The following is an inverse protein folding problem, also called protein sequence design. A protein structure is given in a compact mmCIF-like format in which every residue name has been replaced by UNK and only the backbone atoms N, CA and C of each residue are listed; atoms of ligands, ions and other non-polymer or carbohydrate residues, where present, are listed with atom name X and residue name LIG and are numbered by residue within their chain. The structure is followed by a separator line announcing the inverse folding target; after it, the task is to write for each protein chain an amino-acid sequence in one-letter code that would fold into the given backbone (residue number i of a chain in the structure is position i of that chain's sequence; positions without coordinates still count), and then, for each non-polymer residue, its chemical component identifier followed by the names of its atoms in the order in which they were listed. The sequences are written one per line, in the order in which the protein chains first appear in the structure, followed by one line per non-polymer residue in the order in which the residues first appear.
data_IF_104196603290
#
_entry.id   IF_104196603290
#
_cell.length_a   1.000
_cell.length_b   1.000
_cell.length_c   1.000
_cell.angle_alpha   90.00
_cell.angle_beta   90.00
_cell.angle_gamma   90.00
#
_symmetry.space_group_name_H-M   'P 1'
#
loop_
_entity.id
_entity.type
_entity.pdbx_description
1 polymer ?
#
# COMPACT_ATOMS: atom_id res chain seq x y z
N UNK A 1 -6.98 -17.21 14.90
CA UNK A 1 -6.75 -16.97 13.44
C UNK A 1 -6.64 -18.70 12.78
N UNK A 2 -7.63 -18.73 11.92
CA UNK A 2 -7.93 -19.66 11.43
C UNK A 2 -7.33 -20.34 9.60
N UNK A 3 -6.82 -21.37 9.55
CA UNK A 3 -6.66 -22.20 8.32
C UNK A 3 -7.97 -22.14 7.57
N UNK A 4 -7.48 -20.85 6.42
CA UNK A 4 -8.55 -21.10 5.37
C UNK A 4 -8.03 -21.94 3.78
N UNK A 5 -7.49 -22.63 4.42
CA UNK A 5 -6.58 -23.80 2.87
C UNK A 5 -7.51 -24.56 3.09
N UNK A 6 -8.06 -24.70 1.62
CA UNK A 6 -8.83 -26.13 1.48
C UNK A 6 -8.32 -27.31 1.85
N UNK A 7 -9.93 -27.91 2.83
CA UNK A 7 -9.68 -29.14 3.38
C UNK A 7 -8.82 -28.98 4.50
N UNK A 8 -8.56 -27.53 5.50
CA UNK A 8 -7.46 -27.30 6.32
C UNK A 8 -8.41 -27.17 7.59
N UNK A 9 -8.89 -27.27 9.01
CA UNK A 9 -9.73 -27.13 9.79
C UNK A 9 -8.93 -26.66 10.92
N UNK A 10 -7.63 -26.58 11.00
CA UNK A 10 -6.83 -25.90 12.06
C UNK A 10 -6.84 -24.29 12.19
N UNK A 11 -6.63 -24.22 13.63
CA UNK A 11 -6.90 -22.73 14.31
C UNK A 11 -5.37 -22.65 14.99
N UNK A 12 -4.97 -21.18 15.17
CA UNK A 12 -3.99 -20.87 16.12
C UNK A 12 -4.42 -19.47 16.48
N UNK A 13 -3.29 -18.94 17.91
CA UNK A 13 -3.41 -17.90 18.86
C UNK A 13 -3.11 -16.62 17.66
N UNK A 14 -1.98 -17.05 17.42
CA UNK A 14 -1.06 -15.93 16.03
C UNK A 14 -1.24 -15.79 15.21
N UNK A 15 -1.22 -14.75 14.34
CA UNK A 15 -0.83 -14.72 13.21
C UNK A 15 0.54 -15.79 12.80
N UNK A 16 1.33 -15.74 13.35
CA UNK A 16 3.21 -15.90 12.96
C UNK A 16 3.39 -17.74 13.26
N UNK A 17 1.94 -18.02 14.34
CA UNK A 17 2.00 -19.66 14.56
C UNK A 17 1.38 -20.20 13.17
N UNK A 18 0.11 -19.48 12.42
CA UNK A 18 -0.34 -19.69 11.57
C UNK A 18 0.69 -19.98 10.05
N UNK A 19 1.49 -18.73 9.96
CA UNK A 19 2.43 -18.23 9.20
C UNK A 19 2.96 -19.80 8.82
N UNK A 20 3.55 -19.81 9.92
CA UNK A 20 4.47 -21.31 10.21
C UNK A 20 3.60 -22.22 9.52
N UNK A 21 2.54 -22.91 10.60
CA UNK A 21 1.60 -23.76 9.62
C UNK A 21 1.66 -23.97 8.33
N UNK A 22 1.31 -22.84 7.47
CA UNK A 22 1.23 -22.69 6.41
C UNK A 22 2.36 -22.93 5.39
N UNK A 23 3.47 -22.48 5.76
CA UNK A 23 4.83 -22.63 5.46
C UNK A 23 5.49 -24.24 5.26
N UNK A 24 5.19 -24.63 6.38
CA UNK A 24 5.49 -26.13 6.88
C UNK A 24 4.52 -26.99 6.18
N UNK A 25 3.24 -27.50 6.13
CA UNK A 25 2.12 -28.49 5.88
C UNK A 25 1.60 -28.26 4.74
N UNK A 26 1.36 -26.78 3.84
CA UNK A 26 0.50 -26.42 2.40
C UNK A 26 1.59 -26.43 1.51
N UNK A 27 2.41 -25.38 1.97
CA UNK A 27 3.80 -25.20 1.23
C UNK A 27 4.73 -25.72 0.71
N UNK A 28 5.55 -26.67 2.15
CA UNK A 28 7.01 -27.04 1.99
C UNK A 28 7.98 -26.74 0.87
N UNK A 29 8.94 -27.09 0.75
CA UNK A 29 10.26 -27.23 -0.14
C UNK A 29 10.31 -28.06 -1.42
N UNK A 30 11.52 -27.47 -1.92
CA UNK A 30 11.73 -28.32 -3.43
C UNK A 30 10.73 -28.54 -4.48
N UNK A 31 9.75 -28.09 -4.67
CA UNK A 31 8.44 -28.35 -5.28
C UNK A 31 9.44 -26.92 -6.73
N UNK A 32 8.92 -27.72 -7.83
CA UNK A 32 9.04 -26.96 -9.78
C UNK A 32 8.05 -25.65 -9.33
N UNK A 33 6.54 -25.99 -8.77
CA UNK A 33 5.94 -25.05 -8.39
C UNK A 33 4.89 -25.31 -7.23
N UNK A 34 4.38 -24.28 -6.90
CA UNK A 34 3.35 -23.94 -5.64
C UNK A 34 2.40 -23.71 -5.99
N UNK A 35 1.25 -24.07 -5.91
CA UNK A 35 -0.39 -23.79 -6.04
C UNK A 35 -0.94 -23.43 -4.87
N UNK A 36 -1.32 -21.78 -4.91
CA UNK A 36 -2.06 -21.38 -3.85
C UNK A 36 -3.47 -21.88 -3.26
N UNK A 37 -3.98 -22.95 -2.66
CA UNK A 37 -5.26 -22.99 -2.50
C UNK A 37 -6.45 -22.95 -1.77
N UNK A 38 -5.52 -21.33 -1.14
CA UNK A 38 -6.18 -20.57 -0.25
C UNK A 38 -8.22 -20.62 -0.79
N UNK A 39 -8.91 -20.54 -0.13
CA UNK A 39 -10.65 -20.32 -0.64
C UNK A 39 -10.88 -19.45 -0.87
N UNK A 40 -10.18 -18.32 -0.88
CA UNK A 40 -10.55 -17.06 -1.80
C UNK A 40 -9.49 -17.14 -3.28
N UNK A 41 -8.95 -17.82 -3.14
CA UNK A 41 -8.41 -18.19 -4.68
C UNK A 41 -8.65 -19.46 -5.48
N UNK A 42 -9.82 -19.81 -4.80
CA UNK A 42 -10.55 -21.07 -5.55
C UNK A 42 -10.74 -21.04 -6.99
N UNK A 43 -10.92 -19.91 -7.36
CA UNK A 43 -11.23 -19.91 -9.35
C UNK A 43 -10.46 -19.93 -10.25
N UNK A 44 -9.88 -19.47 -9.37
CA UNK A 44 -8.31 -19.43 -10.53
C UNK A 44 -6.65 -19.90 -9.76
N UNK A 45 -6.68 -20.80 -8.77
CA UNK A 45 -5.83 -21.46 -7.98
C UNK A 45 -4.15 -20.73 -8.33
N UNK A 46 -3.65 -19.37 -7.79
CA UNK A 46 -2.49 -18.89 -8.10
C UNK A 46 -1.25 -19.27 -8.18
N UNK A 47 -0.58 -19.87 -8.94
CA UNK A 47 0.71 -20.84 -9.22
C UNK A 47 2.11 -20.04 -9.29
N UNK A 48 2.83 -20.53 -8.75
CA UNK A 48 3.78 -19.47 -8.21
C UNK A 48 5.54 -20.36 -8.53
N UNK A 49 6.57 -20.48 -9.42
CA UNK A 49 7.38 -20.96 -9.64
C UNK A 49 8.50 -20.91 -8.26
N UNK A 50 8.65 -19.65 -7.84
CA UNK A 50 9.27 -19.91 -6.22
C UNK A 50 8.65 -19.79 -4.72
N UNK A 51 9.03 -20.39 -3.93
CA UNK A 51 8.55 -20.70 -2.37
C UNK A 51 8.30 -19.21 -1.97
N UNK A 52 9.34 -18.16 -1.77
CA UNK A 52 9.48 -16.87 -1.45
C UNK A 52 8.04 -16.16 -2.07
N UNK A 53 7.72 -16.61 -3.30
CA UNK A 53 6.99 -15.82 -3.60
C UNK A 53 5.61 -16.45 -3.74
N UNK A 54 5.14 -17.91 -2.90
CA UNK A 54 3.66 -18.24 -2.47
C UNK A 54 3.73 -17.33 -1.44
N UNK A 55 4.96 -17.47 -0.54
CA UNK A 55 4.69 -17.55 1.05
C UNK A 55 4.15 -15.45 1.12
N UNK A 56 4.72 -14.75 0.32
CA UNK A 56 4.50 -13.98 0.23
C UNK A 56 2.79 -12.95 -0.03
N UNK A 57 2.19 -14.66 -0.97
CA UNK A 57 0.91 -14.51 -1.49
C UNK A 57 0.06 -14.50 -0.24
N UNK A 58 0.37 -15.55 0.40
CA UNK A 58 -0.29 -16.27 1.34
C UNK A 58 -0.36 -14.94 2.72
N UNK A 59 0.49 -14.08 2.60
CA UNK A 59 0.55 -12.96 4.12
C UNK A 59 -0.72 -11.99 3.33
N UNK A 60 -0.91 -12.19 1.93
CA UNK A 60 -2.37 -11.36 1.42
C UNK A 60 -3.65 -11.40 1.95
N UNK A 61 -3.65 -13.06 2.18
CA UNK A 61 -4.83 -13.76 3.12
C UNK A 61 -4.84 -13.67 4.37
N UNK A 62 -3.76 -14.03 4.83
CA UNK A 62 -3.76 -13.83 6.41
C UNK A 62 -3.26 -12.47 7.13
N UNK A 63 -2.52 -11.54 6.49
CA UNK A 63 -2.43 -10.42 6.81
C UNK A 63 -1.43 -10.37 7.63
N UNK A 64 -0.19 -11.47 7.98
CA UNK A 64 0.50 -11.57 8.11
C UNK A 64 1.70 -10.46 7.97
N UNK A 65 2.74 -9.78 8.73
CA UNK A 65 3.26 -8.70 8.69
C UNK A 65 4.38 -8.87 9.82
N UNK A 66 5.59 -10.02 9.32
CA UNK A 66 6.20 -10.76 10.32
C UNK A 66 7.85 -9.86 10.49
N UNK A 67 7.91 -8.85 10.11
CA UNK A 67 8.57 -7.83 9.92
C UNK A 67 8.41 -6.43 10.71
N UNK A 68 9.22 -5.98 11.77
CA UNK A 68 8.43 -4.83 13.30
C UNK A 68 9.88 -4.37 12.60
N UNK A 69 8.89 -2.90 13.26
CA UNK A 69 10.32 -1.66 13.10
C UNK A 69 10.25 -1.78 14.41
N UNK A 70 11.84 -2.00 15.18
CA UNK A 70 11.74 -1.54 16.42
C UNK A 70 11.81 -0.22 17.50
N UNK A 71 11.71 0.86 16.70
CA UNK A 71 11.52 2.10 16.55
C UNK A 71 10.18 2.57 16.96
N UNK A 72 9.22 2.07 16.11
CA UNK A 72 7.89 2.62 16.71
C UNK A 72 6.68 1.69 16.15
N UNK A 73 7.47 -0.07 15.81
CA UNK A 73 6.36 -1.35 16.28
C UNK A 73 5.66 -1.05 15.11
N UNK A 74 5.71 -0.62 14.17
CA UNK A 74 5.12 -0.91 12.92
C UNK A 74 5.80 -2.14 11.92
N UNK A 75 4.43 -2.71 12.06
CA UNK A 75 4.64 -4.08 11.05
C UNK A 75 4.51 -3.96 9.28
N UNK A 76 5.55 -4.71 8.80
CA UNK A 76 5.67 -4.71 7.36
C UNK A 76 5.52 -6.34 6.71
N UNK A 77 5.65 -6.30 5.89
CA UNK A 77 5.07 -7.71 5.00
C UNK A 77 6.32 -8.09 4.58
N UNK A 78 7.73 -7.65 4.16
CA UNK A 78 8.55 -7.41 3.74
C UNK A 78 9.58 -7.24 4.33
N UNK A 79 10.75 -7.30 4.36
CA UNK A 79 11.99 -6.72 5.52
C UNK A 79 12.74 -5.33 4.50
N UNK A 80 12.75 -5.66 3.49
CA UNK A 80 12.77 -4.45 2.47
C UNK A 80 12.12 -3.63 2.88
N UNK A 81 11.06 -3.60 2.92
CA UNK A 81 10.13 -2.00 3.71
C UNK A 81 10.54 -1.96 4.82
N UNK A 82 10.74 -2.59 5.89
CA UNK A 82 11.50 -2.52 7.31
C UNK A 82 12.59 -1.29 7.31
N UNK A 83 13.80 -1.96 6.35
CA UNK A 83 14.83 -1.18 6.12
C UNK A 83 14.46 0.12 6.11
N UNK A 84 13.79 0.24 4.39
CA UNK A 84 13.48 1.56 4.09
C UNK A 84 12.52 2.10 5.21
N UNK A 85 11.64 1.95 5.58
CA UNK A 85 10.63 2.48 7.11
C UNK A 85 11.75 2.81 7.96
N UNK A 86 12.83 2.67 8.44
CA UNK A 86 13.55 2.34 9.47
C UNK A 86 14.21 3.92 8.80
N UNK A 87 14.35 4.44 7.44
CA UNK A 87 15.39 5.87 6.84
C UNK A 87 14.16 6.99 7.06
N UNK A 88 13.11 6.64 7.67
CA UNK A 88 12.06 7.67 8.40
C UNK A 88 12.69 8.32 9.59
N UNK A 89 13.00 7.20 10.27
CA UNK A 89 13.54 7.44 11.86
C UNK A 89 14.93 8.18 11.77
N UNK A 90 16.22 7.75 10.70
CA UNK A 90 17.03 7.98 10.82
C UNK A 90 17.41 9.54 9.95
N UNK A 91 16.11 9.20 9.26
CA UNK A 91 16.44 10.72 8.18
C UNK A 91 17.34 10.59 7.14
N UNK A 92 18.08 9.13 6.73
CA UNK A 92 18.88 8.90 6.01
C UNK A 92 18.19 8.62 4.40
N UNK A 93 18.77 9.61 3.66
CA UNK A 93 18.34 9.79 2.58
C UNK A 93 19.31 9.32 1.55
N UNK A 94 19.63 8.17 0.95
CA UNK A 94 20.98 8.31 -0.03
C UNK A 94 20.69 7.89 -1.36
N UNK A 95 19.56 8.88 -2.19
CA UNK A 95 19.44 8.68 -3.10
C UNK A 95 19.32 10.43 -3.80
N UNK A 96 20.77 11.17 -4.30
CA UNK A 96 20.65 11.82 -4.17
C UNK A 96 20.65 12.31 -6.10
N UNK A 97 19.87 14.27 -6.26
CA UNK A 97 19.14 14.34 -7.79
C UNK A 97 20.71 14.82 -8.05
N UNK A 98 20.85 14.10 -8.88
CA UNK A 98 22.31 14.81 -9.97
C UNK A 98 22.18 16.64 -10.43
N UNK A 99 20.82 16.78 -10.52
CA UNK A 99 20.31 18.28 -11.38
C UNK A 99 20.20 19.39 -9.92
N UNK A 100 19.70 19.04 -9.05
CA UNK A 100 19.09 19.95 -7.57
C UNK A 100 19.89 19.48 -6.47
N UNK A 101 20.61 18.73 -6.66
CA UNK A 101 21.21 17.90 -4.83
C UNK A 101 20.26 17.64 -4.28
N UNK A 102 18.89 17.68 -4.53
CA UNK A 102 18.10 16.96 -3.34
C UNK A 102 17.84 15.69 -2.95
N UNK A 103 18.17 15.41 -1.92
CA UNK A 103 18.28 13.64 -1.60
C UNK A 103 16.44 13.45 -0.90
N UNK A 104 16.22 12.14 -1.12
CA UNK A 104 15.58 11.05 -1.21
C UNK A 104 15.73 9.83 -0.56
N UNK A 105 14.97 9.62 0.17
CA UNK A 105 14.73 8.14 0.60
C UNK A 105 14.74 6.59 0.09
N UNK A 106 14.14 7.28 -0.93
CA UNK A 106 13.66 5.65 -1.82
C UNK A 106 13.79 6.58 -3.35
N UNK A 107 14.65 5.45 -4.19
CA UNK A 107 14.75 5.05 -6.06
C UNK A 107 13.84 5.99 -6.18
N UNK A 108 12.68 5.11 -6.01
CA UNK A 108 11.38 5.79 -6.64
C UNK A 108 11.34 6.79 -6.75
N UNK A 109 11.82 7.14 -5.54
CA UNK A 109 10.56 8.97 -5.21
C UNK A 109 11.50 10.04 -6.07
N UNK A 110 13.24 9.86 -6.41
CA UNK A 110 14.22 10.00 -7.05
C UNK A 110 13.72 9.89 -8.35
N UNK A 111 13.23 8.97 -8.88
CA UNK A 111 12.98 8.87 -10.71
C UNK A 111 11.46 9.84 -10.33
N UNK A 112 11.04 9.68 -9.64
CA UNK A 112 9.38 10.71 -10.05
C UNK A 112 9.84 11.88 -9.82
N UNK A 113 10.90 11.98 -8.84
CA UNK A 113 11.20 13.69 -8.88
C UNK A 113 12.00 14.32 -9.71
N UNK A 114 12.72 13.27 -10.74
CA UNK A 114 13.54 13.82 -12.13
C UNK A 114 13.01 14.28 -13.26
N UNK A 115 10.99 13.75 -13.05
CA UNK A 115 10.20 14.09 -13.92
C UNK A 115 10.02 15.90 -13.37
N UNK A 116 10.53 16.28 -12.52
CA UNK A 116 10.05 17.81 -12.46
C UNK A 116 11.67 18.51 -13.29
N UNK A 117 11.93 17.89 -13.60
CA UNK A 117 13.17 18.64 -14.28
C UNK A 117 13.28 18.79 -15.78
N UNK A 118 13.03 17.12 -15.80
CA UNK A 118 12.40 16.89 -17.61
C UNK A 118 10.99 17.16 -17.93
N UNK A 119 10.47 18.07 -17.89
CA UNK A 119 8.55 18.21 -17.46
C UNK A 119 7.83 17.11 -17.94
N UNK A 120 7.86 15.74 -18.24
CA UNK A 120 7.54 14.82 -18.21
C UNK A 120 6.55 14.46 -16.90
N UNK A 121 5.25 14.57 -18.01
CA UNK A 121 3.63 13.62 -18.03
C UNK A 121 3.47 12.67 -18.73
N UNK A 122 3.78 11.73 -17.93
CA UNK A 122 3.36 10.16 -18.72
C UNK A 122 1.33 9.93 -18.31
N UNK A 123 0.95 10.31 -17.50
CA UNK A 123 -0.26 10.16 -17.36
C UNK A 123 -1.48 11.13 -17.19
N UNK A 124 -2.12 10.75 -19.06
CA UNK A 124 -2.63 11.63 -19.38
C UNK A 124 -4.13 11.39 -18.84
N UNK A 125 -4.92 12.41 -18.81
CA UNK A 125 -6.41 12.44 -18.35
C UNK A 125 -7.32 11.71 -19.55
N UNK A 126 -8.42 10.77 -19.50
CA UNK A 126 -9.02 9.72 -20.30
C UNK A 126 -10.33 10.97 -20.83
N UNK A 127 -10.58 11.69 -19.89
CA UNK A 127 -12.01 12.43 -20.15
C UNK A 127 -11.80 13.61 -21.78
N UNK A 128 -13.21 13.11 -22.42
CA UNK A 128 -12.65 13.67 -23.74
C UNK A 128 -12.60 15.30 -24.05
N UNK A 129 -12.99 16.18 -23.36
CA UNK A 129 -12.50 17.17 -23.11
C UNK A 129 -11.79 17.88 -21.91
N UNK A 130 -10.55 17.10 -21.93
CA UNK A 130 -9.49 17.77 -20.54
C UNK A 130 -8.33 16.96 -21.27
N UNK A 131 -7.41 17.91 -21.94
CA UNK A 131 -6.35 17.77 -21.72
C UNK A 131 -5.23 17.86 -20.97
N UNK A 132 -5.47 17.42 -19.79
CA UNK A 132 -4.67 17.35 -18.46
C UNK A 132 -3.83 16.45 -18.32
N UNK A 133 -2.44 16.25 -18.05
CA UNK A 133 -1.36 15.70 -17.78
C UNK A 133 -0.87 15.82 -16.42
N UNK A 134 -0.32 14.28 -15.97
CA UNK A 134 0.30 14.67 -14.58
C UNK A 134 1.67 13.54 -14.91
N UNK A 135 2.59 13.95 -13.59
CA UNK A 135 3.83 13.19 -13.66
C UNK A 135 3.44 12.02 -12.86
N UNK A 136 2.70 11.93 -11.69
CA UNK A 136 2.16 11.14 -11.26
C UNK A 136 0.66 10.24 -11.19
N UNK A 137 0.59 8.92 -11.60
CA UNK A 137 -0.66 8.28 -11.84
C UNK A 137 -1.83 8.57 -10.67
N UNK A 138 -1.08 9.01 -9.25
CA UNK A 138 -1.83 8.92 -8.19
C UNK A 138 -2.59 10.77 -8.43
N UNK A 139 -2.19 11.71 -9.00
CA UNK A 139 -2.34 12.36 -9.19
C UNK A 139 -3.31 12.53 -10.32
N UNK A 140 -3.50 11.68 -11.64
CA UNK A 140 -4.62 11.68 -12.28
C UNK A 140 -5.58 11.13 -11.57
N UNK A 141 -5.54 10.33 -10.51
CA UNK A 141 -6.78 9.36 -9.80
C UNK A 141 -7.39 10.28 -8.80
N UNK A 142 -6.85 10.99 -8.52
CA UNK A 142 -7.17 12.03 -7.67
C UNK A 142 -8.12 13.43 -9.02
N UNK A 143 -7.48 13.89 -9.76
CA UNK A 143 -7.79 14.41 -10.73
C UNK A 143 -9.14 13.75 -11.42
N UNK A 144 -9.04 12.33 -11.69
CA UNK A 144 -11.01 12.10 -12.05
C UNK A 144 -11.55 12.66 -11.49
N UNK A 145 -11.82 12.56 -10.27
CA UNK A 145 -12.66 12.90 -9.44
C UNK A 145 -13.19 13.91 -9.41
N UNK A 146 -12.78 15.03 -9.88
CA UNK A 146 -13.24 16.27 -10.99
C UNK A 146 -14.51 16.02 -12.15
N UNK A 147 -14.14 15.18 -12.79
CA UNK A 147 -15.18 15.22 -13.69
C UNK A 147 -16.07 13.77 -13.24
N UNK A 148 -15.96 12.97 -12.33
CA UNK A 148 -16.82 11.76 -12.04
C UNK A 148 -17.82 12.69 -10.33
N UNK A 149 -17.28 13.95 -9.83
CA UNK A 149 -17.79 14.02 -8.70
C UNK A 149 -17.51 13.18 -7.49
N UNK A 150 -17.02 11.96 -7.42
CA UNK A 150 -16.96 11.47 -6.52
C UNK A 150 -16.33 12.33 -4.95
N UNK A 151 -16.93 12.11 -3.80
CA UNK A 151 -16.25 13.11 -2.53
C UNK A 151 -16.19 11.62 -1.54
N UNK A 152 -15.35 10.92 -1.37
CA UNK A 152 -15.41 9.68 -0.38
C UNK A 152 -14.89 10.27 0.54
N UNK A 153 -14.70 10.94 1.21
CA UNK A 153 -14.12 11.84 2.17
C UNK A 153 -15.44 12.72 2.83
N UNK A 154 -16.11 11.76 3.95
CA UNK A 154 -17.25 12.73 4.33
C UNK A 154 -16.54 13.61 5.89
N UNK A 155 -17.21 14.79 6.13
CA UNK A 155 -17.04 14.72 7.77
C UNK A 155 -17.64 14.21 8.50
N UNK A 156 -16.84 13.69 9.71
CA UNK A 156 -16.86 13.20 10.70
C UNK A 156 -17.70 13.83 11.87
N UNK A 157 -17.65 15.07 12.03
CA UNK A 157 -18.80 15.95 12.51
C UNK A 157 -20.13 16.20 12.44
N UNK A 158 -21.04 15.43 13.13
CA UNK A 158 -22.44 15.86 13.21
C UNK A 158 -23.20 16.97 13.47
N UNK A 159 -23.88 17.83 12.91
CA UNK A 159 -24.64 17.45 11.67
C UNK A 159 -24.33 17.82 10.47
N UNK A 160 -22.78 18.47 10.19
CA UNK A 160 -22.35 18.73 8.84
C UNK A 160 -22.21 17.99 7.32
N UNK A 161 -22.82 17.13 7.90
CA UNK A 161 -23.30 15.99 6.31
C UNK A 161 -21.91 16.40 5.26
N UNK A 162 -21.22 17.33 5.03
CA UNK A 162 -20.29 17.51 4.25
C UNK A 162 -19.17 16.35 3.80
N UNK A 163 -18.88 16.31 2.19
CA UNK A 163 -18.57 15.63 1.64
C UNK A 163 -16.96 16.13 0.58
N UNK A 164 -15.97 15.98 0.40
CA UNK A 164 -14.72 16.14 -0.05
C UNK A 164 -14.24 14.57 -0.98
N UNK A 165 -13.65 15.61 -2.07
CA UNK A 165 -13.27 14.74 -3.40
C UNK A 165 -11.54 14.32 -2.78
N UNK A 166 -10.83 15.20 -1.82
CA UNK A 166 -9.64 15.21 -1.09
C UNK A 166 -9.90 15.22 0.69
N UNK A 167 -8.66 14.04 0.99
CA UNK A 167 -8.37 14.10 2.62
C UNK A 167 -7.98 15.10 3.17
N UNK A 168 -6.96 15.66 1.96
CA UNK A 168 -6.63 17.32 3.06
C UNK A 168 -7.55 18.41 3.21
N UNK A 169 -8.68 18.36 2.19
CA UNK A 169 -9.85 19.40 2.46
C UNK A 169 -11.02 18.85 3.22
N UNK A 170 -10.53 17.93 3.89
CA UNK A 170 -11.36 17.29 5.29
C UNK A 170 -10.81 17.67 6.53
N UNK A 171 -9.36 17.35 6.50
CA UNK A 171 -8.66 18.02 7.10
C UNK A 171 -8.67 19.40 7.59
N UNK A 172 -8.66 20.21 6.26
CA UNK A 172 -8.48 21.90 6.62
C UNK A 172 -10.05 22.12 6.94
N UNK A 173 -11.16 21.09 6.60
CA UNK A 173 -12.90 21.92 6.66
C UNK A 173 -12.68 21.15 8.74
N UNK A 174 -12.28 20.25 9.01
CA UNK A 174 -12.51 19.97 10.33
C UNK A 174 -11.75 21.35 11.54
N UNK A 175 -10.72 21.91 11.03
CA UNK A 175 -10.28 23.02 11.58
C UNK A 175 -11.60 24.08 11.83
N UNK A 176 -12.85 24.07 10.74
CA UNK A 176 -13.43 25.34 11.05
C UNK A 176 -14.50 25.13 12.02
N UNK A 177 -14.80 23.55 12.35
CA UNK A 177 -15.21 23.02 13.71
C UNK A 177 -14.97 23.83 15.08
N UNK A 178 -13.81 23.54 15.26
CA UNK A 178 -12.88 23.56 16.49
C UNK A 178 -13.03 25.07 16.73
N UNK A 179 -13.55 25.63 16.24
CA UNK A 179 -13.63 27.87 16.25
C UNK A 179 -14.96 27.70 16.80
N UNK A 180 -15.74 26.99 17.08
CA UNK A 180 -17.32 27.37 17.85
C UNK A 180 -17.04 26.89 19.10
N UNK A 181 -15.97 27.02 19.96
CA UNK A 181 -16.02 26.34 20.99
C UNK A 181 -15.16 27.89 21.70
N UNK A 182 -16.31 28.66 21.81
CA UNK A 182 -15.85 29.99 23.51
C UNK A 182 -16.70 29.57 24.32
#
# INVERSE_FOLDING_TARGET
HACRWINCQERFSAFDTLTIHLSQVHVGSGKSEYKCEWVACERNGKIFTQRQKIMRHIQTHTGAKPFQCDTCKRRFSESNMVVQHMRTHTGERPYQCDQCQKNFSVSAALTIHKRVHTGEKPFACKYPDCSKRFSESSNLTKHMRVHTGERPFKCTVKPCGKAFSRPDQVTRHLKTHNKDVC
#
